data_IF_505067726378
#
_entry.id   IF_505067726378
#
_cell.length_a   1.000
_cell.length_b   1.000
_cell.length_c   1.000
_cell.angle_alpha   90.00
_cell.angle_beta   90.00
_cell.angle_gamma   90.00
#
_symmetry.space_group_name_H-M   'P 1'
#
loop_
_entity.id
_entity.type
_entity.pdbx_description
1 polymer ?
#
# COMPACT_ATOMS: atom_id res chain seq x y z
N UNK A 1 -11.19 -24.11 11.22
CA UNK A 1 -9.73 -23.63 11.28
C UNK A 1 -9.49 -22.01 11.29
N UNK A 2 -9.30 -21.40 11.88
CA UNK A 2 -8.57 -19.56 11.78
C UNK A 2 -7.66 -19.45 11.48
N UNK A 3 -7.72 -18.95 9.84
CA UNK A 3 -6.89 -18.32 9.34
C UNK A 3 -6.66 -16.21 9.47
N UNK A 4 -5.47 -16.11 9.21
CA UNK A 4 -5.39 -14.88 9.10
C UNK A 4 -7.01 -14.13 8.22
N UNK A 5 -8.16 -13.06 8.24
CA UNK A 5 -9.01 -12.88 7.42
C UNK A 5 -8.48 -11.65 6.77
N UNK A 6 -8.82 -11.14 6.05
CA UNK A 6 -8.90 -9.91 4.88
C UNK A 6 -8.67 -8.92 5.68
N UNK A 7 -9.52 -8.69 6.54
CA UNK A 7 -9.83 -7.48 7.99
C UNK A 7 -8.71 -7.58 8.44
N UNK A 8 -8.38 -8.50 9.06
CA UNK A 8 -6.97 -8.46 9.72
C UNK A 8 -5.74 -8.22 9.30
N UNK A 9 -5.45 -8.58 7.91
CA UNK A 9 -4.62 -8.21 7.30
C UNK A 9 -4.56 -6.89 6.52
N UNK A 10 -5.67 -6.07 6.28
CA UNK A 10 -5.89 -4.94 6.42
C UNK A 10 -5.53 -3.91 7.75
N UNK A 11 -6.24 -4.49 8.49
CA UNK A 11 -5.36 -3.48 9.59
C UNK A 11 -3.85 -3.52 10.03
N UNK A 12 -3.42 -4.34 9.84
CA UNK A 12 -1.68 -4.65 9.62
C UNK A 12 -1.24 -3.71 9.10
N UNK A 13 -1.09 -4.09 7.67
CA UNK A 13 -1.04 -2.91 6.69
C UNK A 13 -1.55 -1.27 6.57
N UNK A 14 -2.78 -1.23 7.43
CA UNK A 14 -2.93 0.28 7.65
C UNK A 14 -2.13 0.56 8.92
N UNK A 15 -1.84 0.22 9.66
CA UNK A 15 -1.10 0.43 10.99
C UNK A 15 0.36 0.68 10.57
N UNK A 16 0.58 -0.38 10.04
CA UNK A 16 2.19 -0.34 9.01
C UNK A 16 2.25 1.19 8.62
N UNK A 17 1.15 1.36 7.68
CA UNK A 17 1.34 2.82 7.17
C UNK A 17 1.16 3.80 7.83
N UNK A 18 0.57 3.72 9.04
CA UNK A 18 0.23 4.68 9.80
C UNK A 18 1.40 5.46 10.68
N UNK A 19 2.36 4.01 10.99
CA UNK A 19 3.50 3.94 11.62
C UNK A 19 4.52 4.97 10.59
N UNK A 20 4.76 4.76 9.52
CA UNK A 20 5.24 5.38 8.18
C UNK A 20 4.90 6.95 8.00
N UNK A 21 3.64 7.53 8.41
CA UNK A 21 2.98 8.30 7.91
C UNK A 21 3.53 9.37 9.24
N UNK A 22 3.70 8.85 10.61
CA UNK A 22 4.07 9.73 11.82
C UNK A 22 5.61 9.80 11.68
N UNK A 23 6.39 8.90 10.93
CA UNK A 23 7.87 8.79 11.03
C UNK A 23 8.34 9.40 9.73
N UNK A 24 7.87 10.22 9.18
CA UNK A 24 8.19 10.86 7.48
C UNK A 24 7.30 12.17 8.10
N UNK A 25 6.49 12.29 9.31
CA UNK A 25 6.32 14.04 9.97
C UNK A 25 7.08 14.07 10.92
N UNK A 26 8.23 13.49 11.21
CA UNK A 26 9.29 13.58 12.17
C UNK A 26 10.52 13.86 11.47
N UNK A 27 10.30 12.63 9.76
CA UNK A 27 12.02 13.03 9.62
C UNK A 27 11.24 13.44 8.18
N UNK A 28 11.21 14.84 7.70
CA UNK A 28 10.86 15.12 6.05
C UNK A 28 11.52 14.78 5.01
N UNK A 29 12.82 15.34 5.47
CA UNK A 29 14.26 15.38 4.72
C UNK A 29 14.00 13.88 4.29
N UNK A 30 13.86 12.87 4.54
CA UNK A 30 14.17 11.61 4.47
C UNK A 30 13.67 11.36 3.18
N UNK A 31 12.35 11.86 2.75
CA UNK A 31 11.96 11.59 1.18
C UNK A 31 12.57 12.27 -0.20
N UNK A 32 13.44 13.03 0.62
CA UNK A 32 14.60 13.22 -0.81
C UNK A 32 15.50 12.74 -1.06
N UNK A 33 15.53 11.94 -0.07
CA UNK A 33 17.23 10.68 -0.12
C UNK A 33 16.56 9.67 -1.53
N UNK A 34 17.97 9.80 -2.41
CA UNK A 34 18.32 9.37 -3.30
C UNK A 34 18.33 7.83 -3.63
N UNK A 35 17.43 6.74 -4.28
CA UNK A 35 18.18 5.66 -3.92
C UNK A 35 17.59 4.73 -5.25
N UNK A 36 17.69 3.62 -5.16
CA UNK A 36 17.24 2.70 -6.36
C UNK A 36 16.08 1.51 -5.92
N UNK A 37 15.05 1.70 -5.41
CA UNK A 37 14.32 0.80 -5.25
C UNK A 37 13.55 0.38 -6.33
N UNK A 38 13.35 -1.01 -6.99
CA UNK A 38 12.42 -1.14 -7.74
C UNK A 38 12.48 -0.40 -9.34
N UNK A 39 13.44 0.13 -9.62
CA UNK A 39 13.39 1.49 -10.45
C UNK A 39 12.83 3.09 -10.07
N UNK A 40 12.73 3.24 -8.87
CA UNK A 40 12.22 4.48 -8.51
C UNK A 40 13.49 5.07 -8.15
N UNK A 41 13.76 6.21 -7.96
CA UNK A 41 14.83 7.33 -7.67
C UNK A 41 15.06 7.78 -6.61
N UNK A 42 13.93 8.19 -5.47
CA UNK A 42 13.69 8.44 -4.31
C UNK A 42 12.97 7.61 -3.58
N UNK A 43 13.24 7.96 -1.98
CA UNK A 43 11.96 7.73 -1.16
C UNK A 43 10.68 8.29 -1.58
N UNK A 44 10.53 9.41 -1.83
CA UNK A 44 9.45 10.09 -2.66
C UNK A 44 8.75 9.25 -3.94
N UNK A 45 9.27 8.87 -4.55
CA UNK A 45 8.56 8.00 -6.05
C UNK A 45 8.28 6.62 -5.16
N UNK A 46 8.92 6.01 -3.65
CA UNK A 46 8.58 4.68 -3.73
C UNK A 46 7.33 4.55 -2.89
N UNK A 47 7.28 5.91 -2.22
CA UNK A 47 6.28 5.96 -1.52
C UNK A 47 4.63 6.61 -1.86
N UNK A 48 5.38 7.17 -2.93
CA UNK A 48 4.03 7.32 -4.28
C UNK A 48 3.23 6.36 -4.44
N UNK A 49 4.76 5.46 -5.27
CA UNK A 49 3.96 4.13 -5.52
C UNK A 49 3.40 3.41 -5.02
N UNK A 50 3.82 3.03 -3.75
CA UNK A 50 3.03 2.35 -2.77
C UNK A 50 1.15 2.32 -2.68
N UNK A 51 1.28 3.96 -2.08
CA UNK A 51 0.06 4.38 -2.28
C UNK A 51 -0.61 4.68 -3.63
N UNK A 52 -0.18 4.43 -4.51
CA UNK A 52 -0.81 4.93 -6.21
C UNK A 52 -1.52 3.05 -6.26
N UNK A 53 -0.69 2.23 -5.79
CA UNK A 53 -1.10 1.08 -6.39
C UNK A 53 -1.96 0.57 -5.49
N UNK A 54 -2.03 0.52 -4.26
CA UNK A 54 -3.24 0.34 -3.64
C UNK A 54 -4.47 0.96 -3.67
N UNK A 55 -4.64 2.50 -3.47
CA UNK A 55 -5.25 3.48 -4.57
C UNK A 55 -6.44 2.81 -5.83
N UNK A 56 -5.05 2.62 -6.75
CA UNK A 56 -5.58 2.34 -7.99
C UNK A 56 -6.55 0.46 -8.33
N UNK A 57 -5.99 -0.36 -7.17
CA UNK A 57 -6.57 -1.06 -6.87
C UNK A 57 -7.87 -1.42 -6.28
N UNK A 58 -7.86 -0.46 -5.04
CA UNK A 58 -9.49 -0.17 -4.73
C UNK A 58 -10.27 0.23 -5.34
N UNK A 59 -9.89 1.34 -6.28
CA UNK A 59 -10.73 1.81 -7.46
C UNK A 59 -10.99 1.12 -8.07
N UNK A 60 -10.26 -0.30 -8.61
CA UNK A 60 -10.72 -1.39 -9.38
C UNK A 60 -11.83 -2.19 -8.81
N UNK A 61 -11.67 -2.60 -7.57
CA UNK A 61 -12.50 -3.28 -6.47
C UNK A 61 -13.97 -2.96 -6.71
N UNK A 62 -13.94 -1.38 -6.68
CA UNK A 62 -15.15 -0.55 -6.60
C UNK A 62 -15.73 -0.38 -7.53
N UNK A 63 -15.28 -0.28 -8.90
CA UNK A 63 -15.57 0.01 -9.99
C UNK A 63 -15.68 1.60 -10.45
N UNK A 64 -14.75 2.23 -9.37
CA UNK A 64 -14.68 3.40 -9.36
C UNK A 64 -14.10 4.27 -10.73
N UNK A 65 -13.36 5.15 -11.46
CA UNK A 65 -12.54 6.06 -12.11
C UNK A 65 -11.34 5.78 -11.49
N UNK A 66 -10.43 5.22 -12.52
CA UNK A 66 -8.94 5.29 -11.93
C UNK A 66 -8.18 6.12 -11.95
N UNK A 67 -7.63 6.86 -11.33
CA UNK A 67 -7.01 7.72 -10.87
C UNK A 67 -5.47 7.49 -11.93
N UNK A 68 -5.45 8.81 -12.81
CA UNK A 68 -3.66 8.64 -13.45
C UNK A 68 -2.99 8.61 -13.00
N UNK A 69 -1.81 8.06 -12.83
CA UNK A 69 -0.62 8.29 -11.91
C UNK A 69 0.20 9.53 -12.33
N UNK A 70 0.06 9.97 -12.99
CA UNK A 70 0.83 11.46 -13.41
C UNK A 70 -0.07 12.33 -12.13
N UNK A 71 -1.05 11.97 -11.63
CA UNK A 71 -2.16 13.15 -11.06
C UNK A 71 -1.27 12.93 -9.59
N UNK A 72 -0.36 11.90 -9.47
CA UNK A 72 -0.36 12.23 -8.38
C UNK A 72 1.21 12.68 -8.17
N UNK A 73 2.05 12.47 -8.88
CA UNK A 73 3.43 12.81 -8.70
C UNK A 73 3.65 14.11 -8.22
N UNK A 74 2.61 15.18 -7.90
CA UNK A 74 3.06 15.96 -7.58
C UNK A 74 2.46 17.03 -5.86
N UNK A 75 1.80 15.30 -5.59
CA UNK A 75 1.85 15.63 -4.12
C UNK A 75 2.23 15.27 -3.28
N UNK A 76 2.32 16.39 -1.94
CA UNK A 76 3.18 16.10 -0.85
C UNK A 76 3.11 14.92 0.06
N UNK A 77 3.82 14.86 0.98
CA UNK A 77 3.96 13.42 1.38
C UNK A 77 2.37 13.45 2.20
N UNK A 78 2.20 14.61 3.61
CA UNK A 78 0.83 14.64 3.50
C UNK A 78 -0.74 14.23 2.80
N UNK A 79 -0.37 14.59 1.55
CA UNK A 79 -1.12 14.23 0.89
C UNK A 79 -1.44 12.78 0.03
N UNK A 80 -0.32 11.87 0.07
CA UNK A 80 0.12 10.57 0.07
C UNK A 80 -0.22 10.02 0.72
N UNK A 81 -0.25 10.13 2.61
CA UNK A 81 -0.56 9.31 3.59
C UNK A 81 -2.30 9.63 3.83
N UNK A 82 -2.80 11.04 3.43
CA UNK A 82 -4.00 11.03 3.27
C UNK A 82 -5.07 10.26 2.07
N UNK A 83 -4.30 10.35 0.90
CA UNK A 83 -4.62 8.82 0.08
C UNK A 83 -4.64 7.36 0.24
N UNK A 84 -3.36 7.64 1.13
CA UNK A 84 -3.20 5.37 1.66
C UNK A 84 -4.47 5.42 2.56
N UNK A 85 -4.71 6.78 3.55
CA UNK A 85 -5.81 6.15 3.91
C UNK A 85 -7.40 5.98 3.75
N UNK A 86 -7.57 7.10 2.84
CA UNK A 86 -8.72 6.81 2.14
C UNK A 86 -9.15 5.93 1.21
N UNK A 87 -7.58 5.01 0.94
CA UNK A 87 -7.94 3.80 -0.10
C UNK A 87 -8.07 2.51 0.52
N UNK A 88 -7.38 2.75 2.05
CA UNK A 88 -7.74 1.50 3.00
C UNK A 88 -9.19 1.34 3.31
N UNK A 89 -9.66 2.75 3.50
CA UNK A 89 -11.54 2.45 3.87
C UNK A 89 -11.96 2.36 2.75
N UNK A 90 -11.53 2.63 1.67
CA UNK A 90 -11.98 1.82 0.23
C UNK A 90 -11.94 0.28 0.32
N UNK A 91 -10.91 -0.04 0.64
CA UNK A 91 -10.49 -1.78 0.09
C UNK A 91 -11.43 -2.34 0.81
N UNK A 92 -11.64 -1.18 3.08
CA UNK A 92 -12.52 -2.19 3.21
C UNK A 92 -13.67 -2.31 3.56
N UNK A 93 -14.31 -1.26 3.02
CA UNK A 93 -15.79 -0.82 2.22
C UNK A 93 -15.82 -2.25 1.14
N UNK A 94 -15.04 -1.93 0.52
CA UNK A 94 -15.26 -3.64 -0.22
C UNK A 94 -15.35 -4.95 0.46
N UNK A 95 -14.46 -5.26 1.34
CA UNK A 95 -14.59 -6.35 2.34
C UNK A 95 -15.54 -6.87 2.81
N UNK A 96 -16.52 -5.58 3.39
CA UNK A 96 -17.58 -5.73 4.31
C UNK A 96 -18.83 -6.15 3.40
N UNK A 97 -18.92 -5.60 1.67
CA UNK A 97 -19.71 -5.79 1.77
C UNK A 97 -19.68 -6.69 0.39
N UNK A 98 -18.80 -7.51 -0.04
CA UNK A 98 -18.73 -8.16 -1.05
C UNK A 98 -18.71 -9.58 -0.39
N UNK A 99 -19.46 -10.35 -1.29
CA UNK A 99 -19.93 -11.89 -1.18
C UNK A 99 -19.14 -12.87 -1.90
N UNK A 100 -19.26 -14.09 -1.54
CA UNK A 100 -18.34 -15.44 -2.31
C UNK A 100 -18.10 -15.08 -4.04
N UNK A 101 -18.86 -14.67 -4.25
CA UNK A 101 -18.86 -14.69 -6.21
C UNK A 101 -18.27 -13.41 -6.15
N UNK A 102 -18.64 -12.46 -5.34
CA UNK A 102 -17.76 -11.04 -5.54
C UNK A 102 -16.03 -11.24 -5.15
N UNK A 103 -15.67 -11.98 -4.42
CA UNK A 103 -14.69 -12.33 -4.08
C UNK A 103 -13.47 -13.22 -5.30
N UNK A 104 -14.47 -14.15 -6.00
CA UNK A 104 -14.05 -15.26 -7.23
C UNK A 104 -14.19 -14.71 -8.35
N UNK A 105 -15.34 -13.08 -8.56
CA UNK A 105 -15.32 -12.73 -9.82
C UNK A 105 -13.99 -11.85 -10.18
N UNK A 106 -13.66 -12.00 -11.95
CA UNK A 106 -12.16 -11.36 -12.32
C UNK A 106 -12.72 -10.43 -12.85
N UNK A 107 -11.45 -9.90 -13.01
CA UNK A 107 -10.96 -8.57 -13.50
C UNK A 107 -9.89 -8.23 -14.36
N UNK A 108 -9.79 -7.73 -15.32
CA UNK A 108 -9.09 -7.19 -16.61
C UNK A 108 -8.68 -6.07 -17.08
N UNK A 109 -7.54 -6.03 -16.62
CA UNK A 109 -7.08 -4.40 -16.75
C UNK A 109 -5.38 -4.34 -17.28
N UNK A 110 -5.23 -3.17 -18.07
CA UNK A 110 -3.46 -2.86 -17.41
C UNK A 110 -2.66 -2.88 -16.62
N UNK A 111 -1.32 -3.26 -16.79
CA UNK A 111 -0.33 -3.16 -15.78
C UNK A 111 0.55 -2.29 -16.80
N UNK A 112 1.53 -1.29 -15.69
CA UNK A 112 2.69 -0.57 -15.93
C UNK A 112 3.55 -1.66 -16.89
N UNK A 113 3.70 -2.78 -16.42
CA UNK A 113 4.89 -3.23 -16.79
C UNK A 113 4.75 -4.79 -17.12
N UNK A 114 3.82 -5.21 -16.85
CA UNK A 114 3.22 -6.77 -17.17
C UNK A 114 2.41 -6.96 -18.63
N UNK A 115 1.56 -5.88 -19.34
CA UNK A 115 1.00 -5.84 -20.21
C UNK A 115 -0.55 -5.68 -19.16
N UNK A 116 -1.89 -6.20 -20.21
CA UNK A 116 -2.74 -6.79 -19.59
C UNK A 116 -2.85 -8.48 -18.74
N UNK A 117 -3.40 -7.63 -17.57
CA UNK A 117 -3.65 -8.75 -16.61
C UNK A 117 -5.03 -8.96 -15.95
N UNK A 118 -5.40 -10.44 -16.31
CA UNK A 118 -6.61 -11.16 -15.70
C UNK A 118 -6.41 -11.62 -14.07
N UNK A 119 -7.15 -11.15 -13.11
CA UNK A 119 -6.71 -12.11 -11.83
C UNK A 119 -8.47 -11.76 -10.61
N UNK A 120 -8.50 -12.34 -10.27
CA UNK A 120 -9.37 -12.77 -8.97
C UNK A 120 -9.66 -11.23 -8.08
N UNK A 121 -10.84 -10.52 -8.03
CA UNK A 121 -10.99 -9.74 -6.72
C UNK A 121 -10.26 -10.08 -5.56
N UNK A 122 -10.28 -11.16 -5.70
CA UNK A 122 -9.32 -11.53 -4.02
C UNK A 122 -8.25 -11.81 -4.64
N UNK A 123 -7.49 -11.93 -5.67
CA UNK A 123 -5.83 -12.01 -5.67
C UNK A 123 -5.70 -10.45 -5.72
N UNK A 124 -6.33 -9.67 -6.23
CA UNK A 124 -6.42 -8.11 -6.30
C UNK A 124 -5.88 -7.43 -4.95
N UNK A 125 -6.88 -7.31 -4.17
CA UNK A 125 -7.05 -6.85 -3.04
C UNK A 125 -5.75 -7.57 -1.77
N UNK A 126 -5.78 -9.10 -1.98
CA UNK A 126 -4.37 -9.72 -1.27
C UNK A 126 -3.13 -8.96 -1.86
N UNK A 127 -2.96 -9.00 -3.21
CA UNK A 127 -1.63 -7.72 -3.52
C UNK A 127 -1.57 -6.58 -2.98
N UNK A 128 -2.67 -5.90 -3.46
CA UNK A 128 -3.00 -4.34 -3.02
C UNK A 128 -1.90 -4.15 -1.61
N UNK A 129 -2.46 -5.14 -0.88
CA UNK A 129 -1.97 -4.92 0.57
C UNK A 129 -0.08 -5.76 1.26
N UNK A 130 0.03 -6.77 0.37
CA UNK A 130 1.48 -7.52 0.23
C UNK A 130 2.40 -6.61 -0.42
N UNK A 131 1.90 -5.92 -1.73
CA UNK A 131 2.76 -5.04 -2.32
C UNK A 131 3.32 -3.72 -0.99
N UNK A 132 2.33 -3.40 -0.46
CA UNK A 132 2.54 -2.35 0.66
C UNK A 132 3.92 -2.71 1.25
N UNK A 133 3.46 -4.12 2.28
CA UNK A 133 4.27 -4.46 3.01
C UNK A 133 5.95 -5.16 2.14
N UNK A 134 5.63 -5.30 1.30
CA UNK A 134 7.04 -5.55 0.27
C UNK A 134 8.07 -4.28 0.21
N UNK A 135 7.14 -3.25 -0.07
CA UNK A 135 8.16 -2.36 -0.48
C UNK A 135 8.11 -1.43 0.76
N UNK A 136 7.59 -1.35 1.73
CA UNK A 136 7.53 -0.69 3.39
C UNK A 136 9.01 -1.63 3.80
N UNK A 137 9.11 -3.08 3.69
CA UNK A 137 10.50 -3.60 4.30
C UNK A 137 11.61 -3.10 3.37
N UNK A 138 11.66 -2.73 2.08
CA UNK A 138 13.08 -2.16 1.42
C UNK A 138 13.31 -1.43 1.77
N UNK A 139 12.20 -0.31 2.19
CA UNK A 139 12.42 0.97 2.64
C UNK A 139 12.71 1.28 4.03
N UNK A 140 12.41 0.51 4.65
CA UNK A 140 13.06 0.47 5.98
C UNK A 140 14.60 0.27 6.35
N UNK A 141 14.68 -1.19 5.32
CA UNK A 141 16.22 -1.31 5.00
C UNK A 141 16.83 0.00 4.43
N UNK A 142 16.52 0.39 3.31
CA UNK A 142 17.24 1.63 2.93
C UNK A 142 17.56 2.32 4.03
N UNK A 143 16.89 3.10 4.23
CA UNK A 143 16.72 3.98 5.67
C UNK A 143 17.75 4.14 6.71
N UNK A 144 17.56 2.87 7.03
CA UNK A 144 18.54 2.56 8.13
C UNK A 144 20.02 2.34 7.11
N UNK A 145 20.34 2.27 6.71
CA UNK A 145 21.42 1.93 5.89
C UNK A 145 21.93 3.74 6.02
N UNK A 146 20.76 4.42 5.54
CA UNK A 146 21.15 5.89 5.38
C UNK A 146 21.56 6.78 6.81
N UNK A 147 21.52 5.71 7.82
CA UNK A 147 21.06 6.91 9.22
C UNK A 147 20.07 6.60 9.87
N UNK A 148 19.09 6.65 9.03
CA UNK A 148 17.44 7.06 9.51
C UNK A 148 16.55 5.78 9.99
N UNK A 149 16.81 5.87 11.30
CA UNK A 149 16.28 4.13 12.16
C UNK A 149 14.95 4.77 12.61
N UNK A 150 14.16 3.67 12.02
CA UNK A 150 12.55 3.70 12.40
C UNK A 150 12.49 2.94 13.77
N UNK A 151 11.71 3.57 14.75
CA UNK A 151 11.42 3.32 15.80
C UNK A 151 10.31 2.21 16.52
N UNK A 152 10.08 1.46 15.85
CA UNK A 152 9.01 0.55 15.55
C UNK A 152 8.76 -1.11 15.17
N UNK A 153 8.88 -2.20 15.47
CA UNK A 153 9.10 -3.20 15.45
C UNK A 153 8.08 -3.54 13.63
N UNK A 154 8.79 -4.50 12.56
CA UNK A 154 7.67 -3.85 11.01
C UNK A 154 7.29 -5.49 11.18
N UNK A 155 7.68 -6.67 12.20
CA UNK A 155 7.26 -7.75 12.14
C UNK A 155 5.47 -7.83 12.05
N UNK A 156 4.82 -8.52 11.70
CA UNK A 156 3.40 -9.23 11.95
C UNK A 156 3.54 -9.61 13.46
N UNK A 157 3.94 -10.18 14.35
CA UNK A 157 3.84 -10.71 15.11
C UNK A 157 4.37 -10.01 16.56
N UNK A 158 4.54 -8.87 16.37
CA UNK A 158 4.60 -7.37 16.90
C UNK A 158 3.32 -6.69 17.05
N UNK A 159 2.38 -7.26 15.86
CA UNK A 159 1.41 -5.92 15.91
C UNK A 159 0.32 -6.32 16.74
N UNK A 160 -0.81 -5.34 16.78
CA UNK A 160 -2.15 -5.49 17.92
C UNK A 160 -2.64 -6.37 17.12
N UNK A 161 -2.57 -6.70 15.87
CA UNK A 161 -3.84 -7.16 15.01
C UNK A 161 -4.38 -8.37 15.46
N UNK A 162 -3.99 -9.18 15.92
CA UNK A 162 -4.42 -10.89 16.50
C UNK A 162 -3.56 -11.23 18.07
N UNK A 163 -4.41 -11.04 18.89
CA UNK A 163 -3.62 -11.75 20.36
C UNK A 163 -4.02 -12.47 20.58
#
# INVERSE_FOLDING_TARGET
MRGLSFGELLDYTSDETNHWRDWFTKNPKAMDLPCDIAGMKDVREVVLHIVAVQMRYAERLLNLPITEYDELGSKSATELFTLAHKSAEDLRSFAVAANDADWDGTLTFPTRTAGTLTASRRKIFVHALLHGVRHWAQLATFLRQQGFKQDWPHDFIFSGVIK
#
